data_IF_129268221990
#
_entry.id   IF_129268221990
#
_cell.length_a   1.000
_cell.length_b   1.000
_cell.length_c   1.000
_cell.angle_alpha   90.00
_cell.angle_beta   90.00
_cell.angle_gamma   90.00
#
_symmetry.space_group_name_H-M   'P 1'
#
loop_
_entity.id
_entity.type
_entity.pdbx_description
1 polymer ?
#
# COMPACT_ATOMS: atom_id res chain seq x y z
N UNK A 1 -62.49 -47.51 39.81
CA UNK A 1 -61.95 -46.53 39.21
C UNK A 1 -60.88 -46.97 37.94
N UNK A 2 -61.00 -46.36 36.83
CA UNK A 2 -60.62 -47.39 35.24
C UNK A 2 -59.35 -46.33 35.15
N UNK A 3 -58.69 -46.51 34.97
CA UNK A 3 -57.04 -46.01 34.82
C UNK A 3 -57.32 -45.83 33.24
N UNK A 4 -56.68 -45.26 32.82
CA UNK A 4 -56.71 -44.67 31.52
C UNK A 4 -55.11 -44.71 30.98
N UNK A 5 -55.31 -46.00 29.84
CA UNK A 5 -53.80 -45.77 29.42
C UNK A 5 -53.56 -44.92 28.02
N UNK A 6 -52.60 -44.12 28.30
CA UNK A 6 -51.88 -43.02 27.10
C UNK A 6 -51.38 -44.22 26.51
N UNK A 7 -51.10 -43.93 24.97
CA UNK A 7 -50.92 -44.83 24.27
C UNK A 7 -49.85 -43.68 23.47
N UNK A 8 -48.84 -43.09 23.70
CA UNK A 8 -47.88 -42.52 22.80
C UNK A 8 -47.69 -43.14 21.34
N UNK A 9 -48.50 -42.50 19.97
CA UNK A 9 -48.32 -42.78 18.95
C UNK A 9 -47.16 -42.03 18.12
N UNK A 10 -45.73 -42.67 18.65
CA UNK A 10 -44.69 -42.16 17.73
C UNK A 10 -44.85 -41.98 16.52
N UNK A 11 -45.28 -40.81 15.60
CA UNK A 11 -45.55 -40.91 14.22
C UNK A 11 -44.31 -41.18 13.48
N UNK A 12 -43.86 -42.17 12.77
CA UNK A 12 -42.33 -41.92 12.38
C UNK A 12 -42.48 -41.25 10.93
N UNK A 13 -42.19 -39.66 10.84
CA UNK A 13 -42.47 -38.77 10.03
C UNK A 13 -41.01 -38.93 9.01
N UNK A 14 -40.85 -40.13 8.23
CA UNK A 14 -40.60 -40.46 6.90
C UNK A 14 -39.27 -39.18 6.02
N UNK A 15 -41.00 -38.25 5.87
CA UNK A 15 -40.86 -36.65 4.85
C UNK A 15 -39.82 -35.90 5.63
N UNK A 16 -40.42 -35.88 6.87
CA UNK A 16 -38.87 -34.89 7.74
C UNK A 16 -37.58 -35.53 7.68
N UNK A 17 -37.48 -36.70 7.67
CA UNK A 17 -36.03 -37.48 7.26
C UNK A 17 -35.37 -37.19 6.33
N UNK A 18 -36.32 -37.77 5.15
CA UNK A 18 -36.15 -37.38 3.74
C UNK A 18 -35.75 -36.30 3.24
N UNK A 19 -36.49 -35.03 3.88
CA UNK A 19 -36.27 -33.57 3.79
C UNK A 19 -35.00 -33.39 4.18
N UNK A 20 -34.70 -33.94 5.33
CA UNK A 20 -32.99 -33.38 6.28
C UNK A 20 -31.84 -33.95 5.58
N UNK A 21 -32.47 -35.12 5.08
CA UNK A 21 -31.43 -35.92 4.38
C UNK A 21 -31.18 -35.54 2.67
N UNK A 22 -32.19 -34.54 2.68
CA UNK A 22 -32.04 -33.75 1.51
C UNK A 22 -31.50 -32.68 1.48
N UNK A 23 -31.11 -31.99 2.58
CA UNK A 23 -30.68 -30.51 2.71
C UNK A 23 -29.46 -31.18 3.18
N UNK A 24 -29.21 -31.97 4.25
CA UNK A 24 -27.85 -32.30 4.34
C UNK A 24 -26.75 -32.25 2.77
N UNK A 25 -27.30 -33.59 2.21
CA UNK A 25 -26.56 -33.78 0.57
C UNK A 25 -26.75 -32.33 0.04
N UNK A 26 -27.44 -31.18 -0.12
CA UNK A 26 -27.43 -30.31 -0.90
C UNK A 26 -26.37 -29.52 -0.27
N UNK A 27 -26.06 -28.74 0.81
CA UNK A 27 -25.09 -28.60 1.91
C UNK A 27 -23.96 -29.30 1.62
N UNK A 28 -23.51 -30.72 1.64
CA UNK A 28 -22.53 -31.20 1.46
C UNK A 28 -21.96 -30.84 -0.41
N UNK A 29 -23.25 -31.13 -1.04
CA UNK A 29 -22.97 -30.84 -2.62
C UNK A 29 -21.90 -29.58 -2.47
N UNK A 30 -23.07 -28.58 -2.49
CA UNK A 30 -22.67 -27.06 -2.56
C UNK A 30 -21.41 -26.59 -1.97
N UNK A 31 -20.72 -27.40 -0.53
CA UNK A 31 -19.51 -26.88 -0.24
C UNK A 31 -18.63 -28.15 -1.20
N UNK A 32 -18.93 -28.86 -1.73
CA UNK A 32 -17.71 -29.59 -2.82
C UNK A 32 -17.57 -28.96 -3.78
N UNK A 33 -18.82 -27.67 -4.46
CA UNK A 33 -18.75 -27.58 -5.85
C UNK A 33 -18.11 -26.11 -5.87
N UNK A 34 -17.56 -25.53 -4.98
CA UNK A 34 -17.52 -24.37 -5.31
C UNK A 34 -15.60 -23.82 -5.20
N UNK A 35 -14.90 -24.75 -4.90
CA UNK A 35 -13.85 -24.82 -5.84
C UNK A 35 -13.45 -24.14 -6.99
N UNK A 36 -13.35 -22.97 -7.00
CA UNK A 36 -12.93 -22.04 -7.79
C UNK A 36 -11.56 -22.38 -8.14
N UNK A 37 -10.96 -22.88 -9.28
CA UNK A 37 -9.80 -23.50 -9.60
C UNK A 37 -9.70 -21.50 -9.35
N UNK A 38 -8.32 -21.37 -8.28
CA UNK A 38 -7.95 -20.31 -8.42
C UNK A 38 -6.51 -20.57 -8.93
N UNK A 39 -6.16 -20.06 -10.41
CA UNK A 39 -4.98 -20.55 -11.36
C UNK A 39 -4.37 -20.05 -10.58
N UNK A 40 -3.05 -21.07 -10.28
CA UNK A 40 -2.10 -20.69 -9.61
C UNK A 40 -1.65 -19.30 -10.39
N UNK A 41 -1.41 -18.29 -9.94
CA UNK A 41 -0.68 -17.51 -10.66
C UNK A 41 0.90 -17.96 -10.32
N UNK A 42 1.61 -18.24 -11.62
CA UNK A 42 3.16 -18.80 -11.32
C UNK A 42 4.03 -17.82 -11.26
N UNK A 43 4.23 -17.19 -9.70
CA UNK A 43 4.69 -16.13 -9.54
C UNK A 43 5.98 -16.42 -9.80
N UNK A 44 7.02 -15.71 -10.68
CA UNK A 44 8.31 -15.60 -11.25
C UNK A 44 9.53 -15.90 -9.57
N UNK A 45 10.44 -16.57 -10.26
CA UNK A 45 11.42 -16.85 -8.77
C UNK A 45 11.67 -15.79 -8.15
N UNK A 46 12.03 -14.54 -8.80
CA UNK A 46 12.46 -13.53 -8.18
C UNK A 46 11.02 -12.25 -8.04
N UNK A 47 10.34 -13.23 -7.34
CA UNK A 47 8.89 -12.20 -7.09
C UNK A 47 8.56 -13.15 -5.84
N UNK A 48 9.02 -14.60 -5.34
CA UNK A 48 8.56 -15.31 -4.78
C UNK A 48 8.07 -14.36 -3.45
N UNK A 49 9.31 -13.91 -2.99
CA UNK A 49 9.50 -13.53 -1.72
C UNK A 49 8.44 -12.81 -1.64
N UNK A 50 8.08 -11.62 -2.51
CA UNK A 50 6.84 -10.48 -2.38
C UNK A 50 5.56 -11.16 -2.42
N UNK A 51 5.38 -12.40 -3.27
CA UNK A 51 4.03 -13.64 -2.99
C UNK A 51 3.75 -13.83 -1.29
N UNK A 52 5.08 -14.75 -0.56
CA UNK A 52 4.76 -14.66 0.57
C UNK A 52 4.76 -14.04 1.80
N UNK A 53 5.33 -12.72 1.27
CA UNK A 53 5.42 -11.66 2.02
C UNK A 53 4.36 -10.52 2.32
N UNK A 54 3.28 -11.25 3.14
CA UNK A 54 1.78 -10.88 3.25
C UNK A 54 1.57 -9.48 3.93
N UNK A 55 2.51 -9.15 4.30
CA UNK A 55 2.10 -7.61 5.47
C UNK A 55 3.86 -6.64 5.00
N UNK A 56 3.47 -5.21 5.17
CA UNK A 56 4.30 -4.20 4.86
C UNK A 56 3.82 -3.20 5.14
N UNK A 57 4.74 -2.17 5.38
CA UNK A 57 4.74 -0.83 5.46
C UNK A 57 4.52 -0.24 3.81
N UNK A 58 3.43 0.94 3.57
CA UNK A 58 3.67 1.69 2.32
C UNK A 58 3.63 3.07 3.14
N UNK A 59 4.57 3.69 2.78
CA UNK A 59 4.98 5.36 2.62
C UNK A 59 4.61 6.21 2.05
N UNK A 60 3.81 7.17 1.96
CA UNK A 60 3.46 8.46 1.54
C UNK A 60 4.01 9.37 1.92
N UNK A 61 5.21 9.87 1.40
CA UNK A 61 6.29 10.86 2.41
C UNK A 61 6.58 12.11 0.67
N UNK A 62 6.39 12.98 0.88
CA UNK A 62 6.88 14.34 -0.63
C UNK A 62 6.14 15.50 0.34
N UNK A 63 6.64 16.39 -0.73
CA UNK A 63 6.31 17.90 -0.47
C UNK A 63 4.95 18.02 0.33
N UNK A 64 3.88 16.83 -0.06
CA UNK A 64 2.39 17.34 -0.14
C UNK A 64 2.08 16.56 1.89
N UNK A 65 3.12 16.30 2.63
CA UNK A 65 3.23 15.96 3.71
C UNK A 65 2.87 17.15 4.78
N UNK A 66 3.42 18.68 3.84
CA UNK A 66 3.02 19.75 4.52
C UNK A 66 1.67 19.43 5.00
N UNK A 67 0.95 19.56 4.28
CA UNK A 67 -0.76 19.78 4.45
C UNK A 67 -0.93 18.61 5.80
N UNK A 68 -0.02 17.37 6.18
CA UNK A 68 -1.00 16.12 6.95
C UNK A 68 -2.14 16.15 6.38
N UNK A 69 -2.48 15.92 5.24
CA UNK A 69 -4.17 14.97 4.94
C UNK A 69 -4.38 14.38 3.67
N UNK A 70 -2.89 14.01 3.47
CA UNK A 70 -2.68 13.12 1.90
C UNK A 70 -2.11 13.52 0.67
N UNK A 71 -1.93 13.21 0.10
CA UNK A 71 -0.61 13.48 -1.22
C UNK A 71 -1.58 13.86 -2.51
N UNK A 72 -3.11 13.81 -1.89
CA UNK A 72 -3.53 14.70 -3.22
C UNK A 72 -4.12 16.15 -2.97
N UNK A 73 -3.34 16.42 -2.28
CA UNK A 73 -3.62 17.87 -1.48
C UNK A 73 -3.53 18.95 -2.66
N UNK A 74 -2.65 19.15 -3.24
CA UNK A 74 -2.63 19.67 -4.73
C UNK A 74 -3.46 20.07 -5.62
N UNK A 75 -4.02 18.72 -5.49
CA UNK A 75 -5.37 18.49 -6.53
C UNK A 75 -6.57 19.26 -5.85
N UNK A 76 -6.87 18.22 -4.86
CA UNK A 76 -7.99 18.61 -3.58
C UNK A 76 -8.58 20.00 -3.44
N UNK A 77 -7.48 20.55 -3.15
CA UNK A 77 -7.55 22.30 -2.92
C UNK A 77 -7.31 23.37 -3.98
N UNK A 78 -7.52 22.49 -5.35
CA UNK A 78 -7.49 23.47 -6.91
C UNK A 78 -6.11 24.33 -6.50
N UNK A 79 -4.95 24.00 -5.89
CA UNK A 79 -3.29 24.13 -6.40
C UNK A 79 -3.04 23.98 -7.28
N UNK A 80 -2.94 25.62 -8.20
CA UNK A 80 -2.36 25.26 -9.48
C UNK A 80 -0.45 24.58 -9.09
N UNK A 81 0.02 24.12 -10.33
CA UNK A 81 1.64 23.59 -10.02
C UNK A 81 2.67 24.84 -9.90
N UNK A 82 2.55 25.93 -10.21
CA UNK A 82 3.56 26.99 -10.40
C UNK A 82 3.68 27.39 -8.48
N UNK A 83 2.25 27.64 -8.04
CA UNK A 83 1.80 28.39 -6.41
C UNK A 83 2.30 27.24 -5.71
N UNK A 84 2.24 25.64 -6.11
CA UNK A 84 2.62 24.55 -5.16
C UNK A 84 3.95 24.49 -4.74
N UNK A 85 4.72 24.50 -6.81
CA UNK A 85 6.38 24.56 -6.16
C UNK A 85 6.91 25.49 -5.42
N UNK A 86 6.19 26.34 -5.63
CA UNK A 86 6.95 28.12 -5.19
C UNK A 86 6.80 28.09 -3.47
N UNK A 87 5.38 27.88 -3.49
CA UNK A 87 4.97 27.92 -1.57
C UNK A 87 5.33 26.82 -0.96
N UNK A 88 5.09 25.80 -0.74
CA UNK A 88 5.44 24.39 -0.94
C UNK A 88 6.35 23.54 -1.29
N UNK A 89 7.04 22.79 -1.73
CA UNK A 89 7.86 22.08 -2.82
C UNK A 89 9.38 22.94 -1.80
N UNK A 90 9.76 23.86 -2.74
CA UNK A 90 10.67 25.09 -2.70
C UNK A 90 10.92 24.89 -0.85
N UNK A 91 10.01 24.79 -0.32
CA UNK A 91 10.10 24.81 1.30
C UNK A 91 10.20 23.56 2.36
N UNK A 92 10.08 22.97 1.45
CA UNK A 92 10.23 21.00 1.87
C UNK A 92 11.23 21.00 2.53
N UNK A 93 11.62 20.74 3.74
CA UNK A 93 12.87 20.31 4.16
C UNK A 93 13.06 18.94 5.44
N UNK A 94 12.77 17.82 4.89
CA UNK A 94 12.76 16.68 5.80
C UNK A 94 14.15 16.23 6.59
N UNK A 95 14.28 17.26 7.42
CA UNK A 95 15.79 16.77 8.04
C UNK A 95 15.63 15.89 9.14
N UNK A 96 14.74 15.84 9.72
CA UNK A 96 14.17 14.81 10.61
C UNK A 96 13.69 14.07 9.83
N UNK A 97 13.64 13.33 9.03
CA UNK A 97 13.92 12.22 8.40
C UNK A 97 14.56 11.10 9.21
N UNK A 98 14.24 10.07 9.84
CA UNK A 98 14.76 9.31 10.47
C UNK A 98 14.71 7.65 9.51
N UNK A 99 15.00 7.25 9.16
CA UNK A 99 14.76 5.94 7.91
C UNK A 99 14.91 4.81 9.18
N UNK A 100 16.06 5.03 10.14
CA UNK A 100 16.21 4.01 10.81
C UNK A 100 15.11 3.54 12.09
N UNK A 101 14.78 4.52 12.66
CA UNK A 101 13.38 4.68 12.97
C UNK A 101 12.58 4.51 12.71
N UNK A 102 11.97 4.56 11.38
CA UNK A 102 11.03 4.33 10.82
C UNK A 102 10.88 2.83 10.30
N UNK A 103 12.23 2.21 10.43
CA UNK A 103 12.40 0.85 9.78
C UNK A 103 11.95 -0.05 10.99
N UNK A 104 12.81 0.42 11.93
CA UNK A 104 12.71 0.21 13.36
C UNK A 104 10.87 -0.57 13.94
N UNK A 105 9.73 0.47 13.29
CA UNK A 105 8.60 0.21 13.75
C UNK A 105 7.79 -0.55 12.65
N UNK A 106 8.31 -0.48 11.51
CA UNK A 106 8.03 -1.77 10.46
C UNK A 106 8.57 -3.02 10.93
N UNK A 107 9.51 -3.86 11.69
CA UNK A 107 10.42 -4.32 12.10
C UNK A 107 9.73 -5.07 13.72
N UNK A 108 9.31 -3.99 14.53
CA UNK A 108 8.78 -4.27 15.60
C UNK A 108 7.04 -5.15 14.94
N UNK A 109 6.50 -4.64 14.14
CA UNK A 109 4.82 -4.75 13.68
C UNK A 109 5.19 -6.08 13.29
N UNK A 110 6.50 -6.73 12.77
CA UNK A 110 6.49 -7.62 11.92
C UNK A 110 6.17 -7.62 10.45
N UNK A 111 6.29 -6.63 9.67
CA UNK A 111 6.28 -6.29 8.47
C UNK A 111 7.47 -6.78 7.63
N UNK A 112 7.28 -7.42 6.58
CA UNK A 112 8.24 -7.79 5.42
C UNK A 112 9.14 -7.34 4.82
N UNK A 113 8.07 -6.39 4.29
CA UNK A 113 8.57 -5.08 3.22
C UNK A 113 8.18 -3.67 3.49
N UNK A 114 9.24 -2.83 2.79
CA UNK A 114 8.64 -1.56 2.87
C UNK A 114 8.13 -0.78 1.52
N UNK A 115 7.51 -0.09 1.18
CA UNK A 115 7.63 0.56 -0.23
C UNK A 115 7.54 2.66 -0.05
N UNK A 116 8.09 2.90 -0.34
CA UNK A 116 8.59 4.42 -0.40
C UNK A 116 8.18 4.80 -1.62
N UNK A 117 7.05 6.37 -1.17
CA UNK A 117 7.25 7.03 -2.87
C UNK A 117 8.92 7.88 -3.31
N UNK A 118 8.62 7.41 -4.42
CA UNK A 118 10.38 7.91 -4.66
C UNK A 118 9.74 9.03 -5.72
N UNK A 119 8.57 9.17 -6.50
CA UNK A 119 7.88 10.14 -7.05
C UNK A 119 6.40 9.94 -6.80
N UNK A 120 5.45 11.16 -6.45
CA UNK A 120 3.89 10.78 -6.17
C UNK A 120 3.58 12.23 -7.22
N UNK A 121 1.89 11.79 -7.79
CA UNK A 121 1.84 12.91 -8.74
C UNK A 121 2.48 14.26 -9.10
N UNK A 122 2.51 15.23 -8.03
CA UNK A 122 3.02 16.43 -7.88
C UNK A 122 4.50 16.80 -8.40
N UNK A 123 4.77 15.48 -8.88
CA UNK A 123 6.13 15.16 -9.78
C UNK A 123 7.46 16.01 -8.99
N UNK A 124 7.71 15.60 -7.53
CA UNK A 124 8.77 16.23 -6.71
C UNK A 124 9.70 14.45 -6.94
N UNK A 125 10.75 14.75 -7.38
CA UNK A 125 11.61 13.67 -7.35
C UNK A 125 12.74 13.13 -6.05
N UNK A 126 12.28 12.42 -5.25
CA UNK A 126 12.87 11.80 -3.78
C UNK A 126 14.06 11.59 -4.24
N UNK A 127 14.46 11.79 -5.29
CA UNK A 127 16.59 11.35 -5.62
C UNK A 127 16.99 12.50 -6.35
N UNK A 128 18.25 12.17 -5.83
CA UNK A 128 19.13 13.40 -7.37
C UNK A 128 18.97 13.05 -8.80
N UNK A 129 18.03 13.35 -9.35
CA UNK A 129 18.01 13.09 -10.82
C UNK A 129 18.65 13.74 -11.51
N UNK A 130 19.32 13.43 -12.47
CA UNK A 130 20.58 13.83 -13.72
C UNK A 130 19.36 14.11 -14.84
N UNK A 131 18.18 13.68 -14.92
CA UNK A 131 17.61 13.59 -15.75
C UNK A 131 17.17 14.93 -16.55
N UNK A 132 17.25 15.72 -17.30
CA UNK A 132 17.27 16.88 -17.56
C UNK A 132 15.63 17.40 -18.52
N UNK A 133 14.73 16.46 -18.11
CA UNK A 133 13.63 17.09 -18.49
C UNK A 133 12.80 16.97 -16.75
N UNK A 134 13.41 16.69 -16.00
CA UNK A 134 12.93 16.42 -14.61
C UNK A 134 13.09 18.13 -14.19
N UNK A 135 12.22 19.17 -14.61
CA UNK A 135 12.50 20.17 -14.36
C UNK A 135 11.11 20.83 -13.50
N UNK A 136 11.49 22.05 -12.97
CA UNK A 136 9.92 22.88 -12.78
C UNK A 136 9.39 22.91 -13.28
N UNK A 137 7.93 24.15 -13.53
CA UNK A 137 7.41 24.57 -14.20
C UNK A 137 7.92 25.59 -15.17
N UNK A 138 9.01 26.19 -14.80
CA UNK A 138 9.63 26.92 -15.35
C UNK A 138 10.49 26.76 -16.86
N UNK A 139 10.82 25.28 -16.38
CA UNK A 139 11.83 24.72 -17.14
C UNK A 139 13.36 24.88 -16.97
N UNK A 140 13.15 25.30 -15.57
CA UNK A 140 15.32 26.11 -15.32
C UNK A 140 16.07 25.21 -14.26
N UNK A 141 15.13 24.35 -13.71
CA UNK A 141 15.81 24.11 -11.66
C UNK A 141 15.37 22.80 -11.69
N UNK A 142 15.81 21.44 -11.82
CA UNK A 142 15.79 20.28 -11.47
C UNK A 142 14.53 20.14 -10.38
N UNK A 143 13.70 19.51 -10.63
CA UNK A 143 12.36 19.67 -9.45
C UNK A 143 12.63 18.10 -8.89
N UNK A 144 13.70 18.24 -8.17
CA UNK A 144 13.76 16.92 -7.19
C UNK A 144 14.44 17.56 -6.00
N UNK A 145 14.37 16.78 -4.52
CA UNK A 145 14.60 17.12 -3.52
C UNK A 145 15.98 17.74 -3.33
N UNK A 146 17.27 17.10 -3.48
CA UNK A 146 18.48 17.58 -3.34
C UNK A 146 18.48 19.14 -4.64
N UNK A 147 18.06 19.36 -5.55
CA UNK A 147 17.96 20.55 -6.33
C UNK A 147 17.06 21.51 -6.21
N UNK A 148 15.88 21.44 -5.87
CA UNK A 148 14.72 22.49 -5.93
C UNK A 148 14.89 23.04 -4.24
N UNK A 149 14.87 21.94 -3.28
CA UNK A 149 14.65 22.30 -2.06
C UNK A 149 15.79 22.41 -0.67
N UNK A 150 15.32 22.89 0.44
CA UNK A 150 16.59 23.46 0.92
C UNK A 150 17.51 21.84 1.78
N UNK A 151 16.55 21.10 1.85
CA UNK A 151 17.22 19.25 2.08
C UNK A 151 18.32 19.49 1.15
N UNK A 152 19.04 19.62 -0.02
CA UNK A 152 19.84 19.44 -0.65
C UNK A 152 21.02 19.87 -0.10
N UNK A 153 20.99 20.74 0.79
CA UNK A 153 22.34 21.19 1.59
C UNK A 153 22.59 20.06 2.68
N UNK A 154 22.02 19.43 3.07
CA UNK A 154 22.38 18.12 3.93
C UNK A 154 23.97 17.23 3.14
N UNK A 155 23.63 17.15 1.81
CA UNK A 155 24.01 16.05 1.17
C UNK A 155 23.75 14.70 1.41
N UNK A 156 22.23 14.36 1.96
CA UNK A 156 21.53 13.46 2.52
C UNK A 156 20.61 12.69 1.14
N UNK A 157 20.65 11.71 0.81
CA UNK A 157 19.94 10.64 0.72
C UNK A 157 18.97 9.90 1.15
N UNK A 158 17.49 10.16 1.43
CA UNK A 158 16.32 9.37 2.02
C UNK A 158 16.21 7.94 1.94
N UNK A 159 16.27 8.06 0.34
CA UNK A 159 16.18 6.82 -0.72
C UNK A 159 16.92 5.81 0.00
N UNK A 160 18.54 6.12 -0.26
CA UNK A 160 19.82 5.12 0.00
C UNK A 160 19.56 4.87 1.81
N UNK A 161 19.36 6.05 2.79
CA UNK A 161 18.74 5.84 3.75
C UNK A 161 18.15 4.63 4.13
N UNK A 162 16.89 4.83 3.74
CA UNK A 162 15.79 3.60 4.03
C UNK A 162 16.60 2.27 3.49
N UNK A 163 16.83 2.02 2.26
CA UNK A 163 17.15 0.80 1.30
C UNK A 163 18.41 0.29 2.48
N UNK A 164 19.35 1.43 3.27
CA UNK A 164 20.21 0.87 3.93
C UNK A 164 19.69 0.24 5.22
N UNK A 165 18.70 1.22 6.08
CA UNK A 165 18.22 0.68 7.03
C UNK A 165 17.04 -0.39 6.60
N UNK A 166 16.46 -0.90 5.91
CA UNK A 166 15.56 -2.11 5.63
C UNK A 166 16.79 -3.46 5.29
N UNK A 167 17.79 -3.05 4.59
CA UNK A 167 18.76 -4.19 4.37
C UNK A 167 19.44 -4.57 5.53
N UNK A 168 19.80 -3.99 6.63
CA UNK A 168 19.90 -4.08 7.76
C UNK A 168 19.34 -4.92 8.89
N UNK A 169 17.96 -4.34 8.94
CA UNK A 169 16.67 -4.94 9.29
C UNK A 169 16.22 -6.29 8.90
N UNK A 170 16.94 -6.84 7.52
CA UNK A 170 16.10 -7.83 6.46
C UNK A 170 14.60 -7.71 6.21
N UNK A 171 14.53 -6.51 5.55
CA UNK A 171 13.35 -5.73 5.49
C UNK A 171 13.39 -5.56 3.71
N UNK A 172 12.48 -6.38 3.06
CA UNK A 172 12.38 -6.08 1.51
C UNK A 172 12.02 -4.63 1.39
N UNK A 173 13.40 -3.82 1.06
CA UNK A 173 13.10 -2.52 0.25
C UNK A 173 12.41 -2.40 -1.05
N UNK A 174 11.02 -1.43 -1.59
CA UNK A 174 10.52 -1.01 -2.97
C UNK A 174 10.49 0.03 -2.85
N UNK A 175 10.11 0.40 -4.25
CA UNK A 175 10.20 1.94 -4.49
C UNK A 175 8.66 2.03 -5.84
N UNK A 176 7.98 3.25 -4.77
CA UNK A 176 6.81 3.64 -5.58
C UNK A 176 7.21 4.85 -6.58
N UNK A 177 6.87 5.12 -7.93
CA UNK A 177 6.80 5.87 -8.91
C UNK A 177 5.59 5.72 -9.63
N UNK A 178 4.91 7.15 -9.07
CA UNK A 178 3.89 7.46 -9.92
C UNK A 178 4.30 7.60 -11.89
N UNK A 179 3.18 7.23 -12.31
CA UNK A 179 3.03 7.37 -14.27
C UNK A 179 2.80 8.86 -14.39
N UNK A 180 1.92 8.94 -13.82
CA UNK A 180 1.09 10.23 -13.74
C UNK A 180 1.87 11.55 -12.57
N UNK A 181 1.89 12.65 -13.86
CA UNK A 181 2.93 13.90 -13.11
C UNK A 181 2.28 14.95 -13.15
N UNK A 182 1.32 15.43 -12.53
CA UNK A 182 0.41 16.92 -12.76
C UNK A 182 1.99 17.87 -12.98
N UNK A 183 2.91 17.85 -12.74
CA UNK A 183 3.92 18.76 -13.13
C UNK A 183 4.26 19.04 -14.87
N UNK A 184 4.05 17.48 -15.26
CA UNK A 184 4.56 17.56 -16.41
C UNK A 184 2.98 17.40 -17.59
N UNK A 185 2.35 17.50 -16.77
CA UNK A 185 1.10 16.94 -18.04
C UNK A 185 0.94 18.93 -18.55
N UNK A 186 0.71 18.70 -19.89
CA UNK A 186 0.28 19.50 -21.16
C UNK A 186 -1.18 19.49 -20.75
#
# INVERSE_FOLDING_TARGET
MKGRKYTMKTGFNWKRKLLSLLLLFCLLTGLAGSGTMAHAYNVPDNMKWWADDKFGMFIHFGSYSYFGHGEWAMQTEGISKETYQKTISAKFDPEKFDAQEIVSYAKKAGMKYLVFTAKHHEGLAMWDTKVASFTDTTGQKIYSLQQYTPFGKTNRDIIMELKNACQQAGIHFGLYYSIIDWNHSS
#
